data_IF_915304465617
#
_entry.id   IF_915304465617
#
_cell.length_a   1.000
_cell.length_b   1.000
_cell.length_c   1.000
_cell.angle_alpha   90.00
_cell.angle_beta   90.00
_cell.angle_gamma   90.00
#
_symmetry.space_group_name_H-M   'P 1'
#
loop_
_entity.id
_entity.type
_entity.pdbx_description
1 polymer ?
#
# COMPACT_ATOMS: atom_id res chain seq x y z
N UNK A 1 -33.50 -16.41 29.63
CA UNK A 1 -33.28 -15.06 28.65
C UNK A 1 -32.28 -14.98 28.06
N UNK A 2 -30.94 -15.31 28.61
CA UNK A 2 -29.48 -14.93 28.15
C UNK A 2 -29.05 -15.90 27.23
N UNK A 3 -29.72 -17.32 27.02
CA UNK A 3 -29.15 -18.26 25.63
C UNK A 3 -29.60 -17.38 24.54
N UNK A 4 -30.59 -16.31 24.13
CA UNK A 4 -31.24 -15.98 22.90
C UNK A 4 -30.23 -14.48 22.86
N UNK A 5 -30.33 -13.64 23.76
CA UNK A 5 -28.81 -12.89 23.88
C UNK A 5 -27.85 -12.94 22.99
N UNK A 6 -27.04 -14.26 23.94
CA UNK A 6 -25.67 -14.59 23.64
C UNK A 6 -26.26 -15.11 21.96
N UNK A 7 -26.82 -15.73 21.32
CA UNK A 7 -27.15 -16.32 19.77
C UNK A 7 -27.15 -14.78 19.03
N UNK A 8 -27.67 -13.49 19.79
CA UNK A 8 -27.90 -12.50 18.77
C UNK A 8 -26.41 -11.69 18.55
N UNK A 9 -26.16 -11.76 20.07
CA UNK A 9 -24.22 -11.01 20.10
C UNK A 9 -23.34 -12.07 18.86
N UNK A 10 -23.42 -12.97 18.77
CA UNK A 10 -23.01 -14.08 18.17
C UNK A 10 -22.70 -13.80 16.55
N UNK A 11 -24.44 -13.72 16.19
CA UNK A 11 -24.46 -13.62 15.22
C UNK A 11 -24.33 -12.19 14.27
N UNK A 12 -24.33 -10.84 14.96
CA UNK A 12 -23.90 -10.00 15.19
C UNK A 12 -22.22 -9.48 14.63
N UNK A 13 -21.31 -10.01 15.51
CA UNK A 13 -20.31 -10.56 15.38
C UNK A 13 -19.47 -10.93 13.89
N UNK A 14 -20.78 -12.38 13.53
CA UNK A 14 -20.24 -13.00 12.88
C UNK A 14 -21.02 -12.22 11.53
N UNK A 15 -21.33 -10.95 11.37
CA UNK A 15 -22.02 -10.41 10.51
C UNK A 15 -21.18 -9.51 10.10
N UNK A 16 -20.30 -8.48 10.99
CA UNK A 16 -19.53 -7.70 10.95
C UNK A 16 -18.16 -8.46 10.85
N UNK A 17 -17.69 -9.70 10.80
CA UNK A 17 -16.90 -10.20 10.30
C UNK A 17 -16.66 -10.80 8.90
N UNK A 18 -18.29 -10.77 8.85
CA UNK A 18 -18.12 -11.32 7.14
C UNK A 18 -18.04 -10.02 6.20
N UNK A 19 -18.71 -8.45 6.98
CA UNK A 19 -18.77 -7.33 5.85
C UNK A 19 -17.60 -6.98 5.76
N UNK A 20 -16.74 -6.94 6.69
CA UNK A 20 -15.00 -6.68 6.12
C UNK A 20 -14.62 -7.27 5.27
N UNK A 21 -15.23 -8.96 5.18
CA UNK A 21 -14.23 -9.43 4.09
C UNK A 21 -14.71 -9.90 2.78
N UNK A 22 -16.30 -8.98 3.01
CA UNK A 22 -16.86 -8.71 1.91
C UNK A 22 -16.17 -7.79 0.65
N UNK A 23 -15.84 -6.53 1.62
CA UNK A 23 -14.92 -5.51 0.85
C UNK A 23 -13.81 -5.85 0.34
N UNK A 24 -12.79 -6.62 1.01
CA UNK A 24 -11.76 -7.10 0.63
C UNK A 24 -12.06 -8.36 -0.97
N UNK A 25 -13.37 -9.27 -0.44
CA UNK A 25 -13.51 -9.76 -2.19
C UNK A 25 -13.95 -9.56 -3.17
N UNK A 26 -14.14 -7.99 -2.88
CA UNK A 26 -14.41 -7.28 -4.57
C UNK A 26 -13.14 -6.20 -5.31
N UNK A 27 -11.76 -6.55 -4.37
CA UNK A 27 -10.89 -6.31 -5.23
C UNK A 27 -10.36 -6.93 -6.33
N UNK A 28 -9.58 -6.20 -7.02
CA UNK A 28 -8.86 -7.13 -8.27
C UNK A 28 -8.14 -8.88 -8.67
N UNK A 29 -7.50 -8.99 -7.34
CA UNK A 29 -7.60 -10.27 -7.00
C UNK A 29 -8.33 -11.34 -7.02
N UNK A 30 -9.37 -11.19 -6.27
CA UNK A 30 -10.87 -12.04 -5.92
C UNK A 30 -11.67 -11.62 -6.66
N UNK A 31 -11.92 -10.82 -7.51
CA UNK A 31 -13.12 -10.72 -8.54
C UNK A 31 -12.74 -11.45 -10.06
N UNK A 32 -14.07 -11.77 -10.03
CA UNK A 32 -14.36 -12.32 -11.83
C UNK A 32 -14.68 -11.71 -13.19
N UNK A 33 -14.35 -12.14 -14.28
CA UNK A 33 -15.17 -11.29 -15.16
C UNK A 33 -16.70 -10.98 -14.81
N UNK A 34 -17.83 -10.21 -15.44
CA UNK A 34 -16.43 -8.85 -16.02
C UNK A 34 -16.06 -8.18 -15.47
N UNK A 35 -16.45 -8.18 -13.63
CA UNK A 35 -15.50 -7.08 -12.57
C UNK A 35 -14.51 -6.60 -12.66
N UNK A 36 -13.39 -8.03 -12.90
CA UNK A 36 -11.79 -8.29 -13.16
C UNK A 36 -11.25 -7.18 -14.29
N UNK A 37 -12.01 -7.60 -15.43
CA UNK A 37 -11.67 -6.36 -16.54
C UNK A 37 -11.85 -5.13 -16.25
N UNK A 38 -12.39 -4.56 -15.66
CA UNK A 38 -13.09 -2.94 -14.95
C UNK A 38 -12.42 -2.80 -14.40
N UNK A 39 -11.69 -3.31 -13.53
CA UNK A 39 -11.38 -3.07 -12.26
C UNK A 39 -10.04 -2.99 -12.92
N UNK A 40 -9.53 -4.18 -13.65
CA UNK A 40 -7.82 -4.22 -14.30
C UNK A 40 -7.68 -3.03 -15.40
N UNK A 41 -8.68 -2.39 -16.26
CA UNK A 41 -8.55 -1.38 -17.49
C UNK A 41 -8.67 0.03 -16.07
N UNK A 42 -9.30 0.00 -15.15
CA UNK A 42 -8.64 1.45 -14.07
C UNK A 42 -7.50 1.47 -13.61
N UNK A 43 -6.96 0.23 -13.08
CA UNK A 43 -5.71 0.32 -12.50
C UNK A 43 -4.53 -0.20 -13.36
N UNK A 44 -4.35 -0.15 -14.67
CA UNK A 44 -3.49 -0.40 -15.43
C UNK A 44 -2.53 0.76 -16.07
N UNK A 45 -3.38 1.84 -16.29
CA UNK A 45 -2.61 3.24 -16.80
C UNK A 45 -1.65 3.43 -15.32
N UNK A 46 -1.93 3.25 -14.25
CA UNK A 46 -0.86 3.35 -13.28
C UNK A 46 0.49 2.85 -13.10
N UNK A 47 0.13 1.61 -13.53
CA UNK A 47 1.70 0.47 -13.60
C UNK A 47 2.40 0.55 -15.41
N UNK A 48 1.88 1.54 -16.11
CA UNK A 48 2.43 1.84 -17.28
C UNK A 48 4.25 1.94 -17.03
N UNK A 49 4.72 1.26 -18.11
CA UNK A 49 6.49 1.66 -17.80
C UNK A 49 6.79 3.34 -17.88
N UNK A 50 6.10 4.20 -18.31
CA UNK A 50 6.36 5.64 -18.23
C UNK A 50 6.26 5.81 -16.08
N UNK A 51 4.97 5.56 -15.92
CA UNK A 51 4.96 5.43 -14.59
C UNK A 51 5.50 4.87 -13.65
N UNK A 52 6.13 3.61 -13.98
CA UNK A 52 6.85 2.68 -12.95
C UNK A 52 8.49 3.33 -12.94
N UNK A 53 8.81 4.27 -14.24
CA UNK A 53 9.84 4.74 -13.89
C UNK A 53 10.15 6.05 -13.32
N UNK A 54 8.90 6.62 -13.22
CA UNK A 54 8.37 8.13 -12.57
C UNK A 54 8.66 7.57 -11.36
N UNK A 55 8.55 6.62 -10.90
CA UNK A 55 8.29 5.79 -9.13
C UNK A 55 10.32 6.56 -8.70
N UNK A 56 11.39 6.29 -9.63
CA UNK A 56 12.40 6.05 -9.26
C UNK A 56 12.83 6.77 -8.09
N UNK A 57 12.73 7.99 -8.03
CA UNK A 57 13.41 9.45 -7.07
C UNK A 57 12.38 9.50 -6.29
N UNK A 58 10.91 8.93 -6.15
CA UNK A 58 10.19 8.72 -4.91
C UNK A 58 10.93 7.22 -4.00
N UNK A 59 11.44 6.77 -4.51
CA UNK A 59 12.20 5.23 -4.27
C UNK A 59 13.50 5.80 -3.77
N UNK A 60 14.19 6.48 -4.49
CA UNK A 60 15.96 6.81 -4.37
C UNK A 60 15.30 7.61 -2.65
N UNK A 61 14.55 8.70 -2.52
CA UNK A 61 14.96 9.22 -1.49
C UNK A 61 14.08 8.24 -0.29
N UNK A 62 13.42 7.38 -0.46
CA UNK A 62 13.00 6.33 0.54
C UNK A 62 13.92 5.20 1.16
N UNK A 63 15.03 5.22 0.18
CA UNK A 63 16.46 4.51 0.73
C UNK A 63 17.59 5.32 1.48
N UNK A 64 17.38 6.60 0.63
CA UNK A 64 18.28 8.00 1.59
C UNK A 64 17.72 8.25 3.07
N UNK A 65 16.51 7.71 3.15
CA UNK A 65 15.84 7.67 4.32
C UNK A 65 16.32 6.47 5.19
N UNK A 66 16.34 5.50 4.83
CA UNK A 66 17.14 4.13 5.23
C UNK A 66 18.45 4.20 5.29
N UNK A 67 18.92 4.65 4.66
CA UNK A 67 20.49 4.50 4.73
C UNK A 67 21.00 5.80 6.00
N UNK A 68 19.86 6.71 6.26
CA UNK A 68 20.78 7.68 7.33
C UNK A 68 20.16 7.22 8.90
N UNK A 69 19.35 5.94 8.70
CA UNK A 69 19.00 5.50 9.93
C UNK A 69 19.63 4.26 10.13
N UNK A 70 20.67 3.55 9.39
CA UNK A 70 21.57 2.46 9.35
C UNK A 70 22.96 2.68 9.02
N UNK A 71 23.58 3.98 8.84
CA UNK A 71 24.40 4.61 8.84
C UNK A 71 25.10 4.89 10.80
N UNK A 72 24.28 5.29 11.64
CA UNK A 72 24.58 5.11 12.90
C UNK A 72 24.90 4.18 13.32
N UNK A 73 24.32 3.33 13.30
CA UNK A 73 23.81 1.60 13.64
C UNK A 73 25.25 0.69 12.96
N UNK A 74 25.67 0.93 11.55
CA UNK A 74 26.68 0.66 11.38
C UNK A 74 28.00 1.28 11.93
N UNK A 75 28.32 2.51 11.92
CA UNK A 75 29.20 3.04 12.56
C UNK A 75 29.34 2.11 14.15
N UNK A 76 28.64 2.18 14.64
CA UNK A 76 28.70 1.60 15.81
C UNK A 76 28.43 -0.26 16.11
N UNK A 77 29.00 -1.05 14.84
CA UNK A 77 28.73 -2.00 14.64
C UNK A 77 28.27 -3.08 15.26
N UNK A 78 26.58 -2.66 15.17
CA UNK A 78 25.92 -3.04 15.85
C UNK A 78 25.10 -4.09 14.64
N UNK A 79 24.65 -5.50 15.17
CA UNK A 79 23.73 -6.39 14.49
C UNK A 79 22.52 -5.90 14.23
N UNK A 80 21.95 -5.79 13.42
CA UNK A 80 21.00 -5.50 13.40
C UNK A 80 19.88 -5.78 12.08
N UNK A 81 18.63 -6.67 12.43
CA UNK A 81 18.03 -7.31 11.72
C UNK A 81 17.42 -6.54 10.65
N UNK A 82 17.73 -6.55 9.49
CA UNK A 82 17.45 -5.98 8.34
C UNK A 82 16.19 -6.17 8.16
N UNK A 83 15.40 -7.43 7.94
CA UNK A 83 14.30 -7.64 7.71
C UNK A 83 13.03 -6.60 8.24
N UNK A 84 13.43 -6.24 9.25
CA UNK A 84 12.42 -5.27 9.56
C UNK A 84 12.49 -3.93 8.98
N UNK A 85 13.68 -3.23 8.59
CA UNK A 85 14.13 -2.48 7.78
C UNK A 85 13.60 -2.19 6.36
N UNK A 86 13.64 -3.45 5.82
CA UNK A 86 13.48 -3.67 4.15
C UNK A 86 11.64 -3.36 4.55
N UNK A 87 10.97 -4.65 5.82
CA UNK A 87 9.48 -4.52 5.45
C UNK A 87 9.32 -2.80 5.30
N UNK A 88 9.95 -2.07 6.27
CA UNK A 88 9.28 -0.29 6.41
C UNK A 88 9.31 0.27 5.02
N UNK A 89 10.96 -0.37 4.31
CA UNK A 89 10.67 0.51 3.22
C UNK A 89 9.97 0.09 2.09
N UNK A 90 9.71 -1.10 1.82
CA UNK A 90 8.74 -1.46 0.74
C UNK A 90 7.36 -1.06 1.49
N UNK A 91 7.04 -1.10 2.21
CA UNK A 91 6.00 -0.37 2.60
C UNK A 91 5.51 0.93 2.98
N UNK A 92 6.81 1.68 2.92
CA UNK A 92 6.88 3.11 2.71
C UNK A 92 6.22 3.72 1.16
N UNK A 93 7.22 2.96 0.35
CA UNK A 93 7.23 2.88 -1.03
C UNK A 93 5.99 2.92 -1.82
N UNK A 94 5.38 1.44 -1.43
CA UNK A 94 3.93 1.16 -1.75
C UNK A 94 2.87 2.22 -1.27
N UNK A 95 2.80 2.55 -0.02
CA UNK A 95 2.26 3.12 0.12
C UNK A 95 1.82 4.96 0.14
N UNK A 96 3.13 5.48 -0.61
CA UNK A 96 3.52 6.75 -1.42
C UNK A 96 2.76 5.92 -2.75
N UNK A 97 3.07 5.42 -3.11
CA UNK A 97 3.11 4.99 -4.40
C UNK A 97 1.41 5.30 -4.66
N UNK A 98 0.50 4.19 -4.19
CA UNK A 98 -0.76 4.17 -3.67
C UNK A 98 -1.41 5.55 -3.47
N UNK A 99 -1.36 6.45 -2.65
CA UNK A 99 -1.58 7.50 -2.13
C UNK A 99 -1.65 8.95 -3.42
N UNK A 100 -1.01 8.13 -4.73
CA UNK A 100 -0.69 9.02 -5.67
C UNK A 100 0.39 10.35 -5.47
N UNK A 101 1.49 10.19 -4.76
CA UNK A 101 2.32 10.84 -4.85
C UNK A 101 3.42 10.66 -5.91
N UNK A 102 3.23 9.90 -6.80
CA UNK A 102 3.77 9.56 -8.08
C UNK A 102 3.99 10.62 -8.92
N UNK A 103 2.38 11.73 -9.10
CA UNK A 103 1.99 12.64 -9.80
C UNK A 103 2.48 13.94 -9.46
N UNK A 104 2.75 14.20 -8.52
CA UNK A 104 3.79 15.88 -7.71
C UNK A 104 5.08 15.36 -7.74
N UNK A 105 5.85 14.38 -8.26
CA UNK A 105 6.92 14.37 -9.10
C UNK A 105 7.26 14.45 -10.40
N UNK A 106 6.11 14.91 -10.99
CA UNK A 106 6.20 15.17 -12.46
C UNK A 106 6.27 16.43 -12.48
N UNK A 107 7.63 16.89 -12.91
CA UNK A 107 7.97 18.16 -12.90
C UNK A 107 7.52 19.23 -14.07
N UNK A 108 6.56 18.44 -15.23
CA UNK A 108 5.81 19.19 -16.06
C UNK A 108 4.21 19.49 -15.32
N UNK A 109 4.02 19.12 -14.30
CA UNK A 109 2.72 19.03 -13.29
C UNK A 109 2.97 20.23 -12.19
N UNK A 110 4.54 20.62 -11.95
CA UNK A 110 4.55 21.56 -11.02
C UNK A 110 5.00 22.90 -11.85
N UNK A 111 5.19 23.00 -13.01
CA UNK A 111 5.21 24.61 -13.66
C UNK A 111 3.61 24.89 -14.15
N UNK A 112 2.72 23.80 -13.38
CA UNK A 112 1.37 24.22 -14.01
C UNK A 112 0.42 25.41 -12.64
N UNK A 113 0.89 25.49 -11.28
CA UNK A 113 0.18 25.79 -10.16
C UNK A 113 0.81 27.28 -10.22
N UNK A 114 1.06 27.91 -10.81
CA UNK A 114 1.99 29.32 -10.72
C UNK A 114 1.03 30.10 -11.57
#
# INVERSE_FOLDING_TARGET
MSRIENTAKLSAITKELTDESEHMNKGLFFSRYPNWKRIRAIHSPSFSTGKLKAMKPMIEKTMDQLIAKLDPKASDQQIVDFRHYYDSLTFDVITRAAAGELDYFNPLIQTASI
#
